data_IF_687241105506
#
_entry.id   IF_687241105506
#
_cell.length_a   1.000
_cell.length_b   1.000
_cell.length_c   1.000
_cell.angle_alpha   90.00
_cell.angle_beta   90.00
_cell.angle_gamma   90.00
#
_symmetry.space_group_name_H-M   'P 1'
#
loop_
_entity.id
_entity.type
_entity.pdbx_description
1 polymer ?
#
# COMPACT_ATOMS: atom_id res chain seq x y z
N UNK A 1 14.64 7.35 -13.00
CA UNK A 1 13.57 7.13 -12.27
C UNK A 1 12.70 5.94 -12.45
N UNK A 2 12.46 5.01 -11.95
CA UNK A 2 11.66 3.60 -12.89
C UNK A 2 10.29 4.18 -12.56
N UNK A 3 9.71 4.42 -13.58
CA UNK A 3 8.25 5.00 -13.55
C UNK A 3 7.31 3.97 -13.49
N UNK A 4 6.79 3.48 -12.55
CA UNK A 4 5.28 2.77 -12.14
C UNK A 4 4.18 3.09 -13.38
N UNK A 5 3.69 2.25 -14.32
CA UNK A 5 2.97 2.24 -15.45
C UNK A 5 1.70 2.53 -14.41
N UNK A 6 0.60 3.89 -14.94
CA UNK A 6 -0.82 3.44 -14.21
C UNK A 6 -1.29 2.60 -14.78
N UNK A 7 -2.25 1.85 -13.95
CA UNK A 7 -3.22 0.82 -14.16
C UNK A 7 -4.17 1.19 -15.50
N UNK A 8 -4.54 0.47 -16.34
CA UNK A 8 -5.44 0.69 -17.32
C UNK A 8 -6.77 1.04 -16.78
N UNK A 9 -6.95 0.52 -16.07
CA UNK A 9 -8.31 1.21 -15.29
C UNK A 9 -8.55 2.59 -14.89
N UNK A 10 -7.09 3.01 -13.91
CA UNK A 10 -6.73 4.45 -13.83
C UNK A 10 -6.83 5.13 -15.20
N UNK A 11 -6.47 4.75 -16.20
CA UNK A 11 -6.28 5.45 -17.36
C UNK A 11 -7.40 5.91 -17.91
N UNK A 12 -9.01 4.69 -17.57
CA UNK A 12 -9.93 4.75 -18.32
C UNK A 12 -11.41 5.63 -17.42
N UNK A 13 -10.99 5.38 -16.14
CA UNK A 13 -11.96 6.27 -15.67
C UNK A 13 -11.76 7.54 -15.07
N UNK A 14 -12.21 8.60 -15.33
CA UNK A 14 -12.34 9.90 -15.34
C UNK A 14 -12.01 10.20 -13.56
N UNK A 15 -12.81 9.06 -12.70
CA UNK A 15 -12.72 9.68 -10.99
C UNK A 15 -11.69 8.73 -10.95
N UNK A 16 -11.16 7.85 -11.47
CA UNK A 16 -10.19 7.29 -10.76
C UNK A 16 -8.94 8.12 -9.62
N UNK A 17 -8.93 7.36 -8.70
CA UNK A 17 -7.86 8.33 -7.78
C UNK A 17 -6.75 7.59 -7.03
N UNK A 18 -5.75 8.12 -7.08
CA UNK A 18 -4.36 7.74 -7.01
C UNK A 18 -4.41 7.69 -5.25
N UNK A 19 -4.23 6.56 -4.19
CA UNK A 19 -4.27 6.21 -3.09
C UNK A 19 -3.05 6.16 -2.56
N UNK A 20 -2.16 5.52 -2.71
CA UNK A 20 -0.35 5.43 -2.10
C UNK A 20 0.32 5.39 -3.46
N UNK A 21 1.43 6.02 -3.31
CA UNK A 21 2.72 5.43 -4.11
C UNK A 21 3.96 5.60 -2.92
N UNK A 22 4.35 4.64 -3.06
CA UNK A 22 5.86 3.97 -2.21
C UNK A 22 7.24 4.02 -3.14
N UNK A 23 7.57 4.50 -2.08
CA UNK A 23 9.74 4.55 -2.45
C UNK A 23 10.56 4.00 -1.94
N UNK A 24 11.82 3.39 -1.99
CA UNK A 24 12.91 3.41 -1.28
C UNK A 24 13.66 4.84 -1.92
N UNK A 25 13.78 5.48 -0.87
CA UNK A 25 14.40 6.64 -0.98
C UNK A 25 15.54 6.89 0.19
N UNK A 26 16.38 7.58 0.25
CA UNK A 26 17.05 8.14 1.62
C UNK A 26 17.36 6.77 2.40
N UNK A 27 17.48 5.82 1.72
CA UNK A 27 17.82 4.15 2.78
C UNK A 27 16.52 4.21 3.30
N UNK A 28 15.54 4.92 3.04
CA UNK A 28 14.36 4.49 3.57
C UNK A 28 13.04 4.32 3.10
N UNK A 29 11.66 3.65 3.65
CA UNK A 29 10.50 3.61 2.70
C UNK A 29 10.01 5.09 3.56
N UNK A 30 9.25 5.30 1.83
CA UNK A 30 8.64 6.43 2.00
C UNK A 30 7.49 6.73 1.24
N UNK A 31 6.36 7.03 1.50
CA UNK A 31 4.85 7.29 1.37
C UNK A 31 4.54 8.47 1.24
N UNK A 32 3.63 8.06 0.13
CA UNK A 32 2.60 9.89 -0.25
C UNK A 32 1.25 9.15 0.09
N UNK A 33 0.42 9.18 0.75
CA UNK A 33 -1.05 8.45 1.09
C UNK A 33 -2.27 10.05 0.90
N UNK A 34 -3.23 9.80 0.14
CA UNK A 34 -4.51 10.66 0.07
C UNK A 34 -5.54 10.07 1.18
N UNK A 35 -5.44 10.46 2.35
CA UNK A 35 -6.31 9.73 2.87
C UNK A 35 -7.56 10.69 3.37
N UNK A 36 -8.76 10.37 3.79
CA UNK A 36 -10.03 10.97 4.26
C UNK A 36 -11.30 10.67 2.69
N UNK A 37 -10.56 9.83 1.47
CA UNK A 37 -11.73 9.71 1.19
C UNK A 37 -12.90 9.08 2.14
N UNK A 38 -12.89 8.34 3.03
CA UNK A 38 -13.97 7.93 3.61
C UNK A 38 -14.40 8.79 4.83
N UNK A 39 -13.47 9.58 5.10
CA UNK A 39 -13.70 10.35 6.24
C UNK A 39 -14.86 10.96 6.46
N UNK A 40 -16.05 11.24 5.61
CA UNK A 40 -17.26 11.98 5.84
C UNK A 40 -17.82 10.59 6.63
N UNK A 41 -17.77 8.84 6.35
CA UNK A 41 -18.44 7.70 6.77
C UNK A 41 -17.90 7.67 8.01
N UNK A 42 -16.67 8.31 8.51
CA UNK A 42 -16.29 8.01 9.97
C UNK A 42 -14.65 7.68 9.80
N UNK A 43 -14.09 7.39 11.16
CA UNK A 43 -12.71 7.02 11.44
C UNK A 43 -12.83 5.36 11.05
N UNK A 44 -13.65 4.73 11.41
CA UNK A 44 -13.85 3.25 11.28
C UNK A 44 -13.54 2.63 9.83
N UNK A 45 -14.67 3.87 9.16
CA UNK A 45 -14.83 3.32 7.81
C UNK A 45 -13.45 3.59 6.82
N UNK A 46 -13.18 4.63 6.84
CA UNK A 46 -11.53 4.71 6.49
C UNK A 46 -10.45 3.53 7.02
N UNK A 47 -10.61 3.44 7.85
CA UNK A 47 -9.25 2.01 8.77
C UNK A 47 -9.63 0.77 8.40
N UNK A 48 -10.77 0.52 8.02
CA UNK A 48 -11.65 -0.66 7.25
C UNK A 48 -11.22 -0.65 5.95
N UNK A 49 -11.25 0.16 5.35
CA UNK A 49 -10.90 0.80 4.05
C UNK A 49 -9.55 0.58 3.40
N UNK A 50 -8.48 0.90 4.33
CA UNK A 50 -7.19 0.53 4.63
C UNK A 50 -6.41 -0.66 4.89
N UNK A 51 -7.47 -1.34 5.95
CA UNK A 51 -7.08 -2.77 5.85
C UNK A 51 -7.56 -3.65 4.61
N UNK A 52 -8.66 -2.97 4.45
CA UNK A 52 -8.68 -4.23 2.33
C UNK A 52 -7.49 -3.38 1.30
N UNK A 53 -7.25 -1.98 1.49
CA UNK A 53 -6.75 -1.95 0.33
C UNK A 53 -4.89 -2.38 0.42
N UNK A 54 -4.38 -2.35 1.89
CA UNK A 54 -3.48 -2.93 2.19
C UNK A 54 -3.21 -4.61 1.79
N UNK A 55 -4.49 -5.79 2.09
CA UNK A 55 -4.44 -6.84 2.14
C UNK A 55 -4.61 -7.11 0.60
N UNK A 56 -5.34 -6.36 -0.20
CA UNK A 56 -5.08 -6.32 -1.79
C UNK A 56 -3.77 -6.17 -2.57
N UNK A 57 -3.43 -5.38 -2.07
CA UNK A 57 -1.85 -5.02 -2.84
C UNK A 57 -0.89 -6.13 -2.03
N UNK A 58 -1.00 -6.50 -0.87
CA UNK A 58 -0.09 -7.86 -0.17
C UNK A 58 -0.58 -9.05 -1.59
N UNK A 59 -2.02 -9.04 -1.78
CA UNK A 59 -2.07 -10.38 -2.83
C UNK A 59 -1.77 -10.03 -4.08
N UNK A 60 -1.70 -8.60 -4.45
CA UNK A 60 -0.72 -8.44 -5.98
C UNK A 60 0.68 -8.46 -5.99
N UNK A 61 1.00 -8.09 -4.67
CA UNK A 61 2.83 -8.54 -4.70
C UNK A 61 3.02 -10.24 -4.61
N UNK A 62 1.81 -10.86 -3.78
CA UNK A 62 2.52 -12.68 -3.97
C UNK A 62 2.09 -13.12 -5.55
N UNK A 63 1.63 -12.63 -6.11
CA UNK A 63 1.17 -12.91 -7.53
C UNK A 63 2.37 -12.18 -8.60
N UNK A 64 2.80 -10.95 -8.14
CA UNK A 64 3.99 -10.72 -9.02
C UNK A 64 5.46 -11.38 -8.58
N UNK A 65 5.87 -11.94 -7.36
CA UNK A 65 6.88 -12.53 -7.23
C UNK A 65 6.50 -13.74 -7.49
N UNK A 66 5.53 -14.79 -7.59
CA UNK A 66 5.15 -15.96 -7.92
C UNK A 66 5.07 -16.11 -9.42
N UNK A 67 4.69 -15.18 -10.46
CA UNK A 67 4.78 -14.89 -11.39
C UNK A 67 6.67 -14.65 -12.04
N UNK A 68 7.25 -14.16 -11.33
CA UNK A 68 8.89 -14.35 -10.96
C UNK A 68 9.39 -15.79 -10.70
N UNK A 69 9.00 -16.53 -10.30
CA UNK A 69 9.38 -17.94 -10.51
C UNK A 69 9.66 -17.96 -8.76
N UNK A 70 9.13 -16.95 -7.78
CA UNK A 70 10.12 -17.10 -6.18
C UNK A 70 9.34 -18.29 -5.68
N UNK A 71 8.70 -18.87 -6.17
CA UNK A 71 7.49 -19.94 -5.57
C UNK A 71 6.26 -20.16 -5.15
N UNK A 72 5.21 -20.88 -4.62
CA UNK A 72 4.16 -20.68 -4.67
C UNK A 72 3.28 -19.64 -4.43
N UNK A 73 1.93 -18.86 -5.10
CA UNK A 73 1.86 -17.96 -4.64
C UNK A 73 1.02 -18.39 -3.30
N UNK A 74 0.56 -18.97 -2.85
CA UNK A 74 -0.30 -18.71 -1.38
C UNK A 74 1.29 -19.09 -0.36
N UNK A 75 2.14 -19.56 -0.70
CA UNK A 75 3.39 -19.49 0.45
C UNK A 75 3.94 -18.06 0.65
N UNK A 76 4.25 -17.62 -0.56
CA UNK A 76 4.35 -16.17 -0.45
C UNK A 76 3.65 -15.42 0.15
N UNK A 77 2.20 -15.28 -0.52
CA UNK A 77 1.33 -14.47 0.44
C UNK A 77 1.24 -14.49 2.16
N UNK A 78 1.13 -16.08 2.57
CA UNK A 78 1.82 -16.06 3.90
C UNK A 78 2.81 -15.73 4.32
N UNK A 79 3.94 -15.90 3.89
CA UNK A 79 4.89 -15.49 4.07
C UNK A 79 4.86 -13.54 4.57
N UNK A 80 4.27 -13.11 3.84
CA UNK A 80 4.14 -11.43 3.54
C UNK A 80 3.12 -11.40 4.36
N UNK A 81 2.09 -11.99 4.72
CA UNK A 81 1.13 -11.46 5.75
C UNK A 81 1.87 -11.63 6.74
N UNK A 82 2.41 -12.96 7.42
CA UNK A 82 3.00 -13.21 8.84
C UNK A 82 4.39 -12.15 8.95
N UNK A 83 5.06 -12.00 7.90
CA UNK A 83 6.40 -10.59 8.24
C UNK A 83 5.29 -9.26 8.56
N UNK A 84 4.38 -8.55 8.03
CA UNK A 84 3.99 -8.02 7.89
C UNK A 84 2.98 -7.87 9.22
N UNK A 85 2.19 -8.54 9.93
CA UNK A 85 1.97 -8.78 11.21
C UNK A 85 2.89 -8.50 12.58
N UNK A 86 4.07 -8.94 12.22
CA UNK A 86 5.50 -9.10 13.35
C UNK A 86 5.85 -7.54 12.97
N UNK A 87 6.00 -6.89 11.92
CA UNK A 87 6.08 -5.78 11.78
C UNK A 87 5.27 -4.88 12.39
N UNK A 88 4.29 -4.84 12.37
CA UNK A 88 2.78 -4.15 12.54
C UNK A 88 3.29 -4.07 14.19
N UNK A 89 3.10 -5.15 14.86
CA UNK A 89 3.92 -5.35 16.48
C UNK A 89 4.89 -4.68 16.61
N UNK A 90 6.15 -4.60 15.99
CA UNK A 90 7.55 -4.65 16.64
C UNK A 90 8.40 -3.56 15.27
N UNK A 91 7.99 -2.34 14.94
CA UNK A 91 8.55 -1.56 14.16
C UNK A 91 10.13 -1.77 13.94
N UNK A 92 10.76 -2.06 12.93
CA UNK A 92 11.94 -1.97 12.84
C UNK A 92 12.83 -1.08 12.02
N UNK A 93 11.78 -0.06 11.52
CA UNK A 93 12.26 1.12 10.92
C UNK A 93 11.11 2.70 11.47
N UNK A 94 11.55 3.31 11.51
CA UNK A 94 11.00 4.84 11.53
C UNK A 94 10.24 5.16 10.09
N UNK A 95 9.13 5.05 10.39
CA UNK A 95 8.14 5.78 9.41
C UNK A 95 8.52 7.27 8.89
N UNK A 96 8.40 7.34 7.35
CA UNK A 96 8.72 8.52 6.99
C UNK A 96 7.89 8.40 5.66
N UNK A 97 7.18 9.65 5.73
CA UNK A 97 6.47 10.10 4.76
C UNK A 97 5.88 11.64 5.17
N UNK A 98 5.30 12.24 4.16
CA UNK A 98 5.05 13.62 4.19
C UNK A 98 3.59 13.49 4.36
N UNK A 99 2.89 13.82 5.06
CA UNK A 99 1.24 13.78 5.52
C UNK A 99 1.11 15.27 5.00
N UNK A 100 0.30 15.24 4.05
CA UNK A 100 -0.28 16.30 3.37
C UNK A 100 -1.18 17.51 4.70
N UNK A 101 -0.54 18.69 5.36
CA UNK A 101 -0.44 19.45 6.43
C UNK A 101 -1.53 19.70 6.18
N UNK A 102 -2.56 19.45 7.68
CA UNK A 102 -3.21 20.07 8.22
C UNK A 102 -3.77 21.06 7.25
N UNK A 103 -5.07 21.64 6.96
CA UNK A 103 -5.48 22.84 6.67
C UNK A 103 -5.97 23.53 8.15
N UNK A 104 -5.47 23.66 9.18
CA UNK A 104 -6.16 24.67 10.10
C UNK A 104 -6.84 25.69 9.67
#
# INVERSE_FOLDING_TARGET
>A
MDVRVVPSAALRDANAVELARVWIAERGLHCSLKCGLYADQGVVMETTAWGIVLADMAGHVADALSAEGMGPRAALYDAIIGSFNVEAAMPTAQRAGDTPAGVG
#
